data_IF_142435688632
#
_entry.id   IF_142435688632
#
_cell.length_a   1.000
_cell.length_b   1.000
_cell.length_c   1.000
_cell.angle_alpha   90.00
_cell.angle_beta   90.00
_cell.angle_gamma   90.00
#
_symmetry.space_group_name_H-M   'P 1'
#
loop_
_entity.id
_entity.type
_entity.pdbx_description
1 polymer ?
#
# COMPACT_ATOMS: atom_id res chain seq x y z
N UNK A 1 4.64 -1.70 -23.47
CA UNK A 1 3.60 -1.38 -22.97
C UNK A 1 3.98 -1.40 -21.44
N UNK A 2 3.32 -0.94 -20.48
CA UNK A 2 3.76 -0.29 -19.79
C UNK A 2 3.05 -0.57 -18.13
N UNK A 3 2.93 -1.74 -17.28
CA UNK A 3 2.28 -2.83 -16.82
C UNK A 3 2.49 -2.55 -15.23
N UNK A 4 1.32 -2.19 -14.36
CA UNK A 4 1.67 -2.34 -12.78
C UNK A 4 1.06 -3.82 -12.19
N UNK A 5 1.56 -4.07 -11.17
CA UNK A 5 1.07 -4.98 -10.34
C UNK A 5 0.82 -4.11 -9.44
N UNK A 6 -0.96 -4.45 -8.78
CA UNK A 6 -1.68 -4.07 -7.65
C UNK A 6 -0.99 -5.17 -6.84
N UNK A 7 -1.13 -4.64 -5.28
CA UNK A 7 -1.02 -5.43 -4.21
C UNK A 7 -1.87 -4.80 -3.25
N UNK A 8 -2.63 -5.66 -2.46
CA UNK A 8 -3.72 -5.21 -1.62
C UNK A 8 -3.59 -5.77 -0.03
N UNK A 9 -3.04 -5.14 0.81
CA UNK A 9 -2.47 -5.80 1.95
C UNK A 9 -3.55 -5.25 3.40
N UNK A 10 -4.21 -6.48 3.70
CA UNK A 10 -4.98 -6.19 5.40
C UNK A 10 -6.14 -5.57 4.64
N UNK A 11 -7.18 -5.82 6.00
CA UNK A 11 -8.35 -5.89 5.76
C UNK A 11 -8.65 -4.18 5.23
N UNK A 12 -7.89 -2.96 5.76
CA UNK A 12 -8.33 -1.70 4.86
C UNK A 12 -7.55 -1.77 3.35
N UNK A 13 -6.61 -2.05 3.12
CA UNK A 13 -6.29 -2.53 1.77
C UNK A 13 -7.10 -3.09 1.00
N UNK A 14 -7.12 -4.26 1.25
CA UNK A 14 -8.81 -4.96 0.33
C UNK A 14 -10.13 -4.43 0.57
N UNK A 15 -10.19 -3.29 1.18
CA UNK A 15 -11.82 -2.57 1.02
C UNK A 15 -11.57 -1.81 0.05
N UNK A 16 -10.13 -0.50 0.25
CA UNK A 16 -9.70 0.13 -0.63
C UNK A 16 -9.78 -0.45 -2.09
N UNK A 17 -9.05 -1.29 -2.17
CA UNK A 17 -8.55 -1.87 -3.37
C UNK A 17 -9.66 -2.25 -4.18
N UNK A 18 -10.67 -3.13 -3.30
CA UNK A 18 -12.08 -3.25 -3.94
C UNK A 18 -12.67 -2.32 -4.50
N UNK A 19 -12.97 -1.42 -3.93
CA UNK A 19 -13.73 -0.16 -4.39
C UNK A 19 -12.76 0.54 -5.19
N UNK A 20 -11.12 0.56 -5.80
CA UNK A 20 -10.18 0.78 -6.55
C UNK A 20 -10.89 0.05 -7.90
N UNK A 21 -10.91 -1.14 -7.60
CA UNK A 21 -11.46 -2.32 -9.02
C UNK A 21 -12.51 -2.12 -9.62
N UNK A 22 -13.51 -1.46 -8.84
CA UNK A 22 -14.92 -1.33 -9.01
C UNK A 22 -14.75 -0.24 -9.94
N UNK A 23 -14.32 1.33 -9.43
CA UNK A 23 -14.74 2.23 -10.58
C UNK A 23 -13.59 2.28 -11.15
N UNK A 24 -12.47 1.55 -11.67
CA UNK A 24 -11.49 1.96 -12.47
C UNK A 24 -12.22 0.58 -13.59
N UNK A 25 -12.90 -0.44 -13.16
CA UNK A 25 -13.69 -1.53 -14.67
C UNK A 25 -14.68 -0.90 -14.78
N UNK A 26 -15.63 0.37 -13.84
CA UNK A 26 -16.97 0.89 -14.70
C UNK A 26 -16.01 1.93 -15.51
N UNK A 27 -15.28 2.58 -15.30
CA UNK A 27 -14.54 3.90 -15.94
C UNK A 27 -13.95 3.17 -17.46
N UNK A 28 -13.34 1.75 -17.41
CA UNK A 28 -13.03 1.17 -18.56
C UNK A 28 -14.07 0.19 -19.29
N UNK A 29 -15.32 0.35 -18.70
CA UNK A 29 -16.40 -0.35 -19.51
C UNK A 29 -16.38 -2.00 -19.02
N UNK A 30 -15.69 -2.53 -18.00
CA UNK A 30 -15.31 -4.10 -17.93
C UNK A 30 -16.36 -4.30 -16.82
N UNK A 31 -17.05 -5.66 -17.03
CA UNK A 31 -18.40 -5.94 -16.20
C UNK A 31 -17.61 -7.09 -15.09
N UNK A 32 -18.27 -7.27 -13.80
CA UNK A 32 -17.69 -8.19 -12.84
C UNK A 32 -17.29 -9.94 -13.26
N UNK A 33 -17.86 -10.19 -14.97
CA UNK A 33 -17.56 -11.45 -15.65
C UNK A 33 -15.99 -11.08 -16.22
N UNK A 34 -15.28 -9.55 -16.45
CA UNK A 34 -14.15 -9.38 -17.12
C UNK A 34 -14.44 -8.95 -18.65
N UNK A 35 -15.56 -9.06 -19.17
CA UNK A 35 -15.73 -8.51 -20.36
C UNK A 35 -16.25 -7.35 -20.66
N UNK A 36 -15.87 -6.97 -21.91
CA UNK A 36 -15.78 -5.28 -21.89
C UNK A 36 -16.93 -4.99 -22.72
N UNK A 37 -17.58 -4.69 -22.74
CA UNK A 37 -19.23 -4.05 -22.79
C UNK A 37 -19.30 -2.35 -22.64
N UNK A 38 -17.77 -1.62 -23.16
CA UNK A 38 -17.70 0.00 -23.23
C UNK A 38 -17.88 0.45 -24.20
N UNK A 39 -18.02 1.80 -24.74
CA UNK A 39 -19.02 2.09 -25.84
C UNK A 39 -17.90 3.26 -26.65
N UNK A 40 -16.61 3.36 -25.92
CA UNK A 40 -14.97 4.56 -26.12
C UNK A 40 -13.68 3.43 -26.80
N UNK A 41 -13.52 3.68 -27.63
CA UNK A 41 -12.14 2.53 -27.89
C UNK A 41 -10.92 3.33 -26.94
N UNK A 42 -11.16 4.73 -26.55
CA UNK A 42 -10.12 5.30 -25.67
C UNK A 42 -9.62 4.23 -24.34
N UNK A 43 -11.19 3.60 -23.87
CA UNK A 43 -11.28 2.72 -22.80
C UNK A 43 -10.50 1.66 -22.66
N UNK A 44 -10.02 0.75 -24.08
CA UNK A 44 -9.15 -0.03 -24.59
C UNK A 44 -7.70 0.18 -24.74
N UNK A 45 -7.16 1.32 -25.05
CA UNK A 45 -6.17 1.93 -25.51
C UNK A 45 -4.93 1.63 -24.74
N UNK A 46 -5.40 1.73 -23.21
CA UNK A 46 -4.03 1.79 -22.02
C UNK A 46 -4.73 0.63 -20.70
N UNK A 47 -6.00 -0.01 -21.39
CA UNK A 47 -6.14 -1.42 -20.10
C UNK A 47 -5.28 -2.29 -20.02
N UNK A 48 -4.12 -2.26 -21.16
CA UNK A 48 -3.04 -3.66 -20.70
C UNK A 48 -2.28 -2.91 -19.45
N UNK A 49 -2.15 -1.82 -18.81
CA UNK A 49 -1.66 -1.30 -17.62
C UNK A 49 -2.04 -2.00 -16.47
N UNK A 50 -3.41 -2.34 -15.82
CA UNK A 50 -4.27 -2.57 -15.30
C UNK A 50 -4.70 -3.63 -15.05
N UNK A 51 -5.12 -4.46 -16.20
CA UNK A 51 -5.68 -5.43 -16.86
C UNK A 51 -4.71 -6.69 -17.71
N UNK A 52 -5.01 -7.66 -17.62
CA UNK A 52 -4.28 -9.06 -18.49
C UNK A 52 -5.47 -9.48 -19.36
N UNK A 53 -5.21 -9.32 -20.55
CA UNK A 53 -6.11 -10.11 -21.24
C UNK A 53 -5.54 -12.24 -21.31
N UNK A 54 -7.20 -12.00 -21.34
CA UNK A 54 -7.43 -13.93 -21.04
C UNK A 54 -7.76 -13.86 -22.63
N UNK A 55 -8.04 -15.62 -22.68
CA UNK A 55 -8.80 -15.82 -23.76
C UNK A 55 -10.01 -15.72 -23.55
N UNK A 56 -10.81 -15.46 -24.70
CA UNK A 56 -12.08 -14.93 -24.91
C UNK A 56 -12.61 -13.66 -24.71
N UNK A 57 -11.63 -12.30 -24.88
CA UNK A 57 -11.89 -10.94 -24.72
C UNK A 57 -11.99 -10.98 -23.18
N UNK A 58 -11.78 -12.01 -22.38
CA UNK A 58 -11.75 -11.67 -20.64
C UNK A 58 -10.61 -10.71 -20.26
N UNK A 59 -11.02 -9.19 -19.46
CA UNK A 59 -9.83 -8.53 -18.70
C UNK A 59 -9.42 -9.05 -17.49
N UNK A 60 -8.86 -9.37 -17.08
CA UNK A 60 -8.16 -10.08 -14.97
C UNK A 60 -7.46 -9.00 -14.33
N UNK A 61 -7.71 -8.14 -13.75
CA UNK A 61 -7.22 -7.60 -13.12
C UNK A 61 -5.88 -8.19 -12.55
N UNK A 62 -4.76 -7.23 -13.04
CA UNK A 62 -3.07 -7.56 -12.10
C UNK A 62 -3.05 -7.01 -10.76
N UNK A 63 -3.77 -7.80 -10.28
CA UNK A 63 -4.08 -7.73 -8.39
C UNK A 63 -3.70 -8.99 -7.62
N UNK A 64 -3.01 -8.63 -6.43
CA UNK A 64 -2.76 -9.72 -5.21
C UNK A 64 -3.08 -9.22 -4.41
N UNK A 65 -4.15 -10.22 -3.61
CA UNK A 65 -4.98 -9.87 -2.44
C UNK A 65 -4.34 -10.79 -0.98
N UNK A 66 -3.80 -10.04 -0.49
CA UNK A 66 -2.99 -10.26 1.04
C UNK A 66 -3.82 -10.08 1.86
N UNK A 67 -4.07 -10.99 2.78
CA UNK A 67 -4.33 -10.79 4.42
C UNK A 67 -3.86 -12.36 4.82
N UNK A 68 -3.94 -11.61 6.63
CA UNK A 68 -3.42 -12.66 7.61
C UNK A 68 -4.64 -13.55 7.74
N UNK A 69 -5.77 -12.50 7.86
CA UNK A 69 -7.35 -13.15 7.95
C UNK A 69 -7.93 -13.82 6.62
N UNK A 70 -8.67 -14.68 7.17
CA UNK A 70 -9.27 -15.74 5.87
C UNK A 70 -10.85 -14.63 5.51
N UNK A 71 -10.90 -14.45 6.28
CA UNK A 71 -12.61 -13.77 6.83
C UNK A 71 -12.34 -11.89 5.45
N UNK A 72 -11.52 -11.37 5.42
CA UNK A 72 -11.34 -10.39 4.77
C UNK A 72 -11.75 -11.00 3.14
N UNK A 73 -10.99 -12.26 3.04
CA UNK A 73 -11.25 -12.61 1.36
C UNK A 73 -12.40 -13.09 0.86
N UNK A 74 -13.81 -13.51 2.21
CA UNK A 74 -14.70 -13.63 1.67
C UNK A 74 -15.66 -12.70 1.53
N UNK A 75 -15.39 -11.85 2.15
CA UNK A 75 -15.51 -10.20 1.92
C UNK A 75 -15.58 -9.44 0.30
N UNK A 76 -14.43 -9.98 -0.36
CA UNK A 76 -13.96 -9.17 -0.90
C UNK A 76 -14.83 -10.55 -2.46
N UNK A 77 -14.60 -11.17 -2.24
CA UNK A 77 -15.22 -12.56 -3.43
C UNK A 77 -17.18 -12.16 -3.28
N UNK A 78 -17.19 -11.86 -2.26
CA UNK A 78 -19.07 -11.24 -2.29
C UNK A 78 -19.07 -9.80 -2.83
N UNK A 79 -18.13 -9.22 -2.97
CA UNK A 79 -18.58 -8.21 -3.40
C UNK A 79 -18.75 -8.28 -4.73
N UNK A 80 -19.13 -6.84 -5.58
CA UNK A 80 -19.72 -6.98 -7.02
C UNK A 80 -18.50 -7.35 -7.87
N UNK A 81 -17.86 -6.67 -8.15
CA UNK A 81 -16.23 -7.37 -8.67
C UNK A 81 -15.40 -8.80 -8.50
N UNK A 82 -16.13 -8.98 -6.99
CA UNK A 82 -15.43 -9.97 -6.56
C UNK A 82 -14.54 -11.26 -7.61
N UNK A 83 -15.37 -11.99 -8.51
CA UNK A 83 -15.27 -12.65 -8.93
C UNK A 83 -14.31 -12.39 -10.12
N UNK A 84 -14.07 -11.24 -10.56
CA UNK A 84 -13.13 -11.00 -11.70
C UNK A 84 -11.74 -11.36 -11.37
N UNK A 85 -11.29 -11.06 -9.96
CA UNK A 85 -9.76 -11.29 -9.52
C UNK A 85 -9.35 -12.94 -9.43
N UNK A 86 -8.31 -13.08 -10.04
CA UNK A 86 -7.69 -14.58 -10.17
C UNK A 86 -7.50 -15.20 -8.94
N UNK A 87 -8.48 -16.21 -8.97
CA UNK A 87 -8.42 -17.32 -8.04
C UNK A 87 -6.82 -17.74 -6.87
N UNK A 88 -6.18 -18.02 -8.17
CA UNK A 88 -4.77 -17.72 -7.64
C UNK A 88 -3.83 -16.88 -6.80
N UNK A 89 -4.31 -15.37 -6.87
CA UNK A 89 -3.78 -14.33 -6.23
C UNK A 89 -4.02 -13.92 -5.15
N UNK A 90 -5.31 -14.99 -4.84
CA UNK A 90 -5.47 -14.63 -3.17
C UNK A 90 -4.45 -15.70 -2.11
N UNK A 91 -4.06 -14.63 -1.29
CA UNK A 91 -2.99 -15.43 -0.60
C UNK A 91 -3.55 -14.60 0.57
N UNK A 92 -3.45 -16.51 2.02
CA UNK A 92 -4.46 -15.73 3.01
C UNK A 92 -4.15 -16.61 4.05
N UNK A 93 -3.79 -16.08 5.22
CA UNK A 93 -3.25 -16.60 6.53
C UNK A 93 -4.39 -17.37 7.54
N UNK A 94 -4.14 -18.03 8.04
CA UNK A 94 -5.18 -18.45 9.35
C UNK A 94 -5.28 -17.67 10.51
N UNK A 95 -4.09 -17.14 10.53
CA UNK A 95 -3.78 -16.53 11.83
C UNK A 95 -4.14 -14.49 11.70
N UNK A 96 -4.79 -13.78 12.20
CA UNK A 96 -4.54 -12.89 12.41
C UNK A 96 -3.66 -11.82 13.07
N UNK A 97 -3.22 -10.65 12.56
CA UNK A 97 -2.26 -10.08 13.26
C UNK A 97 -2.82 -9.21 14.36
N UNK A 98 -3.85 -9.06 14.33
CA UNK A 98 -4.55 -8.72 15.56
C UNK A 98 -4.38 -7.19 16.24
N UNK A 99 -4.32 -6.10 15.34
CA UNK A 99 -3.72 -4.87 15.11
C UNK A 99 -2.27 -5.21 16.01
N UNK A 100 -1.24 -5.86 15.82
CA UNK A 100 -0.09 -5.88 15.89
C UNK A 100 0.93 -5.60 14.62
N UNK A 101 1.72 -5.13 14.70
CA UNK A 101 2.71 -4.61 13.44
C UNK A 101 3.96 -5.66 13.66
N UNK A 102 4.74 -5.91 15.01
CA UNK A 102 5.25 -7.01 15.24
C UNK A 102 4.86 -8.60 14.19
N UNK A 103 3.39 -9.07 15.10
CA UNK A 103 3.10 -10.13 14.16
C UNK A 103 3.06 -9.58 12.42
N UNK A 104 2.64 -8.37 12.54
CA UNK A 104 2.85 -8.77 10.82
C UNK A 104 3.94 -8.61 10.40
N UNK A 105 4.85 -7.97 10.73
CA UNK A 105 6.31 -7.95 10.30
C UNK A 105 7.16 -9.53 10.81
N UNK A 106 7.19 -9.95 11.72
CA UNK A 106 8.29 -10.49 12.56
C UNK A 106 7.83 -11.91 12.33
N UNK A 107 6.79 -12.17 13.00
CA UNK A 107 5.99 -13.73 13.20
C UNK A 107 5.19 -14.23 11.81
N UNK A 108 3.47 -14.01 11.83
CA UNK A 108 3.06 -14.77 10.83
C UNK A 108 3.56 -14.14 9.41
N UNK A 109 3.25 -12.74 9.22
CA UNK A 109 3.22 -12.13 7.99
C UNK A 109 4.70 -12.88 7.42
N UNK A 110 5.65 -13.10 8.27
CA UNK A 110 7.27 -13.69 7.50
C UNK A 110 7.03 -14.68 7.19
N UNK A 111 6.06 -15.52 7.60
CA UNK A 111 5.46 -16.92 7.25
C UNK A 111 4.73 -16.94 5.80
N UNK A 112 3.84 -16.13 6.12
CA UNK A 112 3.18 -15.82 4.32
C UNK A 112 3.86 -15.38 3.32
N UNK A 113 4.75 -14.71 3.66
CA UNK A 113 5.47 -13.58 2.44
C UNK A 113 6.32 -13.88 1.62
N UNK A 114 6.97 -15.37 1.88
CA UNK A 114 7.25 -16.01 0.36
C UNK A 114 6.23 -16.78 -0.58
N UNK A 115 5.22 -17.32 -0.46
CA UNK A 115 3.80 -17.40 -1.32
C UNK A 115 3.28 -15.88 -1.80
N UNK A 116 3.17 -14.98 -0.92
CA UNK A 116 3.05 -13.49 -2.02
C UNK A 116 3.94 -13.10 -3.12
N UNK A 117 5.52 -13.05 -2.42
CA UNK A 117 6.30 -13.35 -3.76
C UNK A 117 6.54 -14.31 -4.73
N UNK A 118 5.87 -15.26 -4.34
CA UNK A 118 5.72 -16.10 -6.00
C UNK A 118 4.58 -15.73 -6.81
N UNK A 119 3.49 -15.44 -6.27
CA UNK A 119 2.68 -14.39 -6.78
C UNK A 119 3.11 -13.05 -7.30
N UNK A 120 3.71 -12.58 -7.12
CA UNK A 120 4.28 -11.49 -7.60
C UNK A 120 5.46 -11.77 -8.80
N UNK A 121 6.21 -12.82 -8.30
CA UNK A 121 7.08 -13.22 -9.37
C UNK A 121 6.54 -13.63 -10.66
N UNK A 122 5.19 -14.37 -10.50
CA UNK A 122 4.26 -14.83 -11.83
C UNK A 122 3.56 -13.75 -12.60
N UNK A 123 3.45 -12.58 -11.55
CA UNK A 123 2.34 -11.57 -12.04
C UNK A 123 3.67 -10.80 -12.99
N UNK A 124 4.84 -10.35 -12.77
CA UNK A 124 5.79 -9.38 -12.86
C UNK A 124 6.25 -10.03 -14.33
N UNK A 125 6.33 -12.07 -14.36
CA UNK A 125 7.15 -12.05 -15.60
C UNK A 125 6.19 -12.13 -16.96
N UNK A 126 5.13 -12.51 -16.19
CA UNK A 126 3.37 -12.31 -17.42
C UNK A 126 3.55 -10.97 -17.89
N UNK A 127 4.26 -9.35 -17.53
CA UNK A 127 4.45 -8.11 -17.97
C UNK A 127 5.35 -8.28 -19.40
N UNK A 128 4.95 -7.49 -20.64
CA UNK A 128 5.92 -7.29 -21.32
C UNK A 128 7.04 -6.28 -21.18
N UNK A 129 7.01 -5.10 -19.91
CA UNK A 129 7.59 -4.19 -19.39
C UNK A 129 7.29 -3.17 -18.52
N UNK A 130 7.32 -3.94 -17.05
CA UNK A 130 6.80 -4.18 -15.77
C UNK A 130 7.33 -2.29 -15.64
N UNK A 131 6.26 -1.23 -14.45
CA UNK A 131 6.74 -0.05 -14.45
C UNK A 131 7.16 -0.49 -13.13
N UNK A 132 6.26 -1.31 -12.59
CA UNK A 132 6.31 -0.97 -10.64
C UNK A 132 4.90 -1.61 -10.47
N UNK A 133 5.20 -1.65 -8.65
CA UNK A 133 3.94 -2.10 -7.67
C UNK A 133 3.32 -0.92 -7.28
N UNK A 134 1.89 -1.22 -7.14
CA UNK A 134 1.06 -0.43 -6.35
C UNK A 134 0.62 -1.04 -5.22
N UNK A 135 1.25 -0.78 -3.88
CA UNK A 135 0.61 -0.87 -2.75
C UNK A 135 -0.88 -0.20 -1.87
N UNK A 136 -2.10 -0.79 -1.69
CA UNK A 136 -2.93 -0.57 -1.06
C UNK A 136 -2.71 -0.96 0.67
N UNK A 137 -2.70 -0.23 1.57
CA UNK A 137 -2.67 -0.72 3.07
C UNK A 137 -3.16 0.38 3.94
N UNK A 138 -3.53 -0.20 5.28
CA UNK A 138 -3.36 0.84 6.57
C UNK A 138 -1.79 0.56 7.37
N UNK A 139 -1.71 2.09 7.80
CA UNK A 139 -0.51 2.19 8.66
C UNK A 139 -1.20 2.05 10.16
N UNK A 140 -2.40 1.79 10.47
CA UNK A 140 -3.16 1.68 12.14
C UNK A 140 -3.20 0.24 12.25
N UNK A 141 -3.35 -0.55 11.10
CA UNK A 141 -3.56 -2.34 11.45
C UNK A 141 -2.23 -3.20 11.97
N UNK A 142 -2.37 -4.49 11.68
CA UNK A 142 -1.18 -5.08 11.91
C UNK A 142 -0.61 -6.14 10.06
N UNK A 143 -1.61 -6.42 10.04
CA UNK A 143 -1.18 -6.99 8.52
C UNK A 143 -0.89 -6.01 7.19
N UNK A 144 -1.79 -4.63 7.22
CA UNK A 144 -1.55 -4.07 6.02
C UNK A 144 -0.18 -3.17 6.57
N UNK A 145 0.00 -2.85 7.90
CA UNK A 145 1.34 -1.96 8.03
C UNK A 145 2.39 -2.82 8.43
N UNK A 146 2.88 -3.55 9.38
CA UNK A 146 3.96 -4.98 9.46
C UNK A 146 4.25 -5.72 7.89
N UNK A 147 3.21 -6.30 7.25
CA UNK A 147 3.62 -7.03 6.23
C UNK A 147 3.53 -6.59 5.33
N UNK A 148 2.62 -5.31 5.05
CA UNK A 148 2.58 -4.12 3.95
C UNK A 148 4.53 -4.14 4.29
N UNK A 149 5.13 -3.50 5.07
CA UNK A 149 6.23 -3.18 4.82
C UNK A 149 7.32 -4.28 4.56
N UNK A 150 7.08 -5.04 5.20
CA UNK A 150 7.71 -6.48 4.54
C UNK A 150 7.94 -6.79 3.54
N UNK A 151 6.44 -6.80 2.73
CA UNK A 151 6.14 -6.76 1.38
C UNK A 151 7.37 -6.23 0.43
N UNK A 152 7.05 -4.72 1.29
CA UNK A 152 7.59 -3.52 0.50
C UNK A 152 9.54 -3.78 0.44
N UNK A 153 9.97 -4.10 1.59
CA UNK A 153 11.30 -4.21 1.76
C UNK A 153 11.75 -5.45 0.65
N UNK A 154 10.99 -6.71 0.58
CA UNK A 154 11.48 -7.83 0.00
C UNK A 154 11.19 -7.32 -1.57
N UNK A 155 10.00 -6.67 -2.00
CA UNK A 155 10.10 -6.44 -3.59
C UNK A 155 11.33 -5.04 -3.80
N UNK A 156 11.55 -4.37 -3.19
CA UNK A 156 12.52 -3.96 -3.33
C UNK A 156 14.00 -4.52 -3.53
N UNK A 157 14.13 -5.27 -2.86
CA UNK A 157 15.62 -6.04 -2.59
C UNK A 157 15.47 -6.46 -4.25
N UNK A 158 14.66 -7.67 -4.51
CA UNK A 158 14.18 -8.38 -5.46
C UNK A 158 14.01 -7.30 -6.89
N UNK A 159 13.25 -6.36 -7.02
CA UNK A 159 13.12 -5.31 -8.27
C UNK A 159 13.59 -4.37 -7.96
N UNK A 160 14.92 -3.78 -7.40
CA UNK A 160 15.48 -2.38 -7.46
C UNK A 160 15.08 -1.12 -8.06
N UNK A 161 14.97 -1.96 -9.10
CA UNK A 161 14.89 -0.90 -10.77
C UNK A 161 13.35 -0.22 -10.86
N UNK A 162 12.61 -0.70 -9.87
CA UNK A 162 11.23 -1.12 -10.36
C UNK A 162 10.55 0.36 -9.30
N UNK A 163 9.44 1.06 -9.48
CA UNK A 163 8.66 2.31 -8.95
C UNK A 163 8.17 1.22 -8.01
N UNK A 164 8.39 1.18 -6.56
CA UNK A 164 7.45 1.53 -5.90
C UNK A 164 6.01 2.70 -5.24
N UNK A 165 4.95 2.68 -5.58
CA UNK A 165 4.05 3.60 -4.94
C UNK A 165 3.19 2.91 -3.88
N UNK A 166 2.51 3.46 -2.85
CA UNK A 166 2.08 3.20 -1.75
C UNK A 166 0.96 4.38 -1.41
N UNK A 167 -0.35 3.35 -1.32
CA UNK A 167 -1.52 4.15 -0.92
C UNK A 167 -1.91 3.41 0.69
N UNK A 168 -1.29 4.92 1.59
CA UNK A 168 -1.47 4.60 2.62
C UNK A 168 -2.09 5.16 3.70
N UNK A 169 -2.94 4.81 4.17
CA UNK A 169 -4.38 5.18 4.93
C UNK A 169 -3.22 5.30 6.67
N UNK A 170 -3.35 6.37 6.57
CA UNK A 170 -2.38 7.32 7.99
C UNK A 170 -4.12 7.41 8.85
N UNK A 171 -4.12 6.50 10.43
CA UNK A 171 -5.21 6.16 11.53
C UNK A 171 -5.34 8.03 11.88
N UNK A 172 -6.76 8.43 12.06
CA UNK A 172 -7.56 9.13 12.72
C UNK A 172 -8.60 8.80 13.56
N UNK A 173 -8.47 9.49 14.99
CA UNK A 173 -9.69 9.51 15.67
C UNK A 173 -11.23 10.31 15.27
N UNK A 174 -10.62 10.86 14.46
CA UNK A 174 -12.11 11.14 13.68
C UNK A 174 -12.30 10.65 12.22
N UNK A 175 -13.34 9.60 11.93
CA UNK A 175 -13.37 9.36 10.94
C UNK A 175 -15.29 9.61 10.47
N UNK A 176 -15.61 10.34 9.45
CA UNK A 176 -17.08 10.26 9.65
C UNK A 176 -17.06 10.50 7.96
N UNK A 177 -17.88 9.69 7.01
CA UNK A 177 -18.31 9.57 5.75
C UNK A 177 -18.75 10.46 4.92
N UNK A 178 -18.61 10.61 3.52
CA UNK A 178 -19.43 11.66 2.59
C UNK A 178 -19.67 11.78 1.36
N UNK A 179 -20.25 11.32 0.90
CA UNK A 179 -20.16 10.98 -0.87
C UNK A 179 -20.25 12.40 -1.41
N UNK A 180 -19.11 12.67 -2.66
CA UNK A 180 -19.43 13.90 -3.26
C UNK A 180 -19.54 13.64 -4.64
N UNK A 181 -20.14 14.37 -5.55
CA UNK A 181 -20.51 14.42 -6.99
C UNK A 181 -19.55 15.51 -7.72
N UNK A 182 -18.73 15.91 -7.35
CA UNK A 182 -17.62 16.36 -7.89
C UNK A 182 -16.46 16.32 -7.93
N UNK A 183 -15.19 15.88 -8.46
CA UNK A 183 -13.83 15.49 -7.22
C UNK A 183 -12.58 16.28 -7.80
N UNK A 184 -11.68 16.92 -7.55
CA UNK A 184 -10.79 17.35 -7.64
C UNK A 184 -9.49 16.54 -6.95
N UNK A 185 -8.42 15.85 -7.96
CA UNK A 185 -7.52 15.06 -7.33
C UNK A 185 -6.23 15.92 -7.26
N UNK A 186 -5.51 16.29 -6.07
CA UNK A 186 -4.91 17.14 -5.91
C UNK A 186 -3.56 16.75 -5.39
N UNK A 187 -2.22 16.46 -6.36
CA UNK A 187 -1.19 15.80 -5.51
C UNK A 187 -0.52 16.76 -5.06
N UNK A 188 -0.09 16.91 -4.14
CA UNK A 188 0.90 18.42 -3.43
C UNK A 188 2.01 17.93 -2.77
N UNK A 189 3.10 17.90 -3.01
CA UNK A 189 4.58 17.84 -1.97
C UNK A 189 4.47 18.88 -1.59
N UNK A 190 3.97 19.05 0.23
CA UNK A 190 3.99 20.24 0.91
C UNK A 190 4.51 19.65 1.91
N UNK A 191 5.47 20.30 2.78
CA UNK A 191 5.86 20.54 3.91
C UNK A 191 5.21 20.44 5.28
N UNK A 192 3.83 21.26 4.85
CA UNK A 192 2.67 21.38 5.59
C UNK A 192 2.56 19.84 5.80
N UNK A 193 2.58 18.67 5.26
CA UNK A 193 2.54 17.03 5.53
C UNK A 193 3.60 17.40 7.18
N UNK A 194 4.22 17.77 7.36
CA UNK A 194 5.20 17.33 9.17
C UNK A 194 4.06 17.31 10.16
N UNK A 195 2.51 18.19 9.99
CA UNK A 195 2.12 18.46 11.23
C UNK A 195 1.17 16.86 11.48
N UNK A 196 1.11 15.69 10.09
CA UNK A 196 0.59 14.77 10.13
C UNK A 196 1.61 13.74 11.15
N UNK A 197 2.88 13.96 10.88
CA UNK A 197 3.16 13.20 11.32
C UNK A 197 3.86 13.74 13.04
N UNK A 198 3.89 14.97 13.11
CA UNK A 198 4.04 15.60 14.50
C UNK A 198 2.54 15.02 15.42
N UNK A 199 1.47 14.76 14.85
CA UNK A 199 0.18 14.48 15.34
C UNK A 199 0.17 13.39 15.62
N UNK A 200 1.18 12.39 14.84
CA UNK A 200 1.34 10.68 14.96
C UNK A 200 2.49 10.36 16.08
N UNK A 201 4.12 11.10 15.93
CA UNK A 201 4.56 11.03 16.92
C UNK A 201 3.93 11.59 18.76
N UNK A 202 3.39 12.67 18.49
CA UNK A 202 2.97 12.77 19.83
C UNK A 202 2.19 11.81 20.69
N UNK A 203 1.13 11.06 19.76
CA UNK A 203 0.40 9.74 20.08
C UNK A 203 1.22 8.74 20.70
N UNK A 204 2.26 8.43 20.18
CA UNK A 204 3.21 7.75 20.53
C UNK A 204 4.00 7.83 21.29
N UNK A 205 4.49 9.34 21.43
CA UNK A 205 5.33 9.02 23.11
C UNK A 205 4.87 8.77 23.68
N UNK A 206 3.20 9.67 23.66
CA UNK A 206 2.75 9.63 25.00
C UNK A 206 2.23 8.15 25.65
N UNK A 207 1.83 7.30 24.90
CA UNK A 207 2.44 5.54 24.42
C UNK A 207 3.14 5.34 25.07
N UNK A 208 4.81 5.72 24.41
CA UNK A 208 5.64 4.78 24.79
C UNK A 208 6.70 5.26 26.38
N UNK A 209 6.45 6.59 26.49
CA UNK A 209 6.88 6.92 27.84
C UNK A 209 6.04 5.69 28.77
N UNK A 210 4.80 5.46 28.72
CA UNK A 210 4.19 5.06 30.13
C UNK A 210 4.31 3.09 29.67
N UNK A 211 5.36 2.91 28.65
CA UNK A 211 5.67 1.41 27.84
C UNK A 211 4.42 1.00 28.05
N UNK A 212 2.74 1.34 27.57
CA UNK A 212 1.87 0.77 27.60
C UNK A 212 1.64 0.11 26.30
N UNK A 213 1.27 -1.28 26.41
CA UNK A 213 1.50 -2.32 25.36
C UNK A 213 2.23 -2.54 24.41
N UNK A 214 3.59 -2.72 25.37
CA UNK A 214 5.03 -3.14 24.71
C UNK A 214 5.29 -4.27 25.11
N UNK A 215 4.82 -5.16 25.67
CA UNK A 215 5.25 -6.82 25.77
C UNK A 215 3.99 -7.03 24.08
N UNK A 216 3.30 -7.10 23.95
CA UNK A 216 2.59 -7.74 22.95
C UNK A 216 4.07 -7.27 21.43
N UNK A 217 4.41 -6.54 21.83
CA UNK A 217 5.34 -6.25 20.68
C UNK A 217 7.04 -6.75 20.92
N UNK A 218 7.46 -6.51 22.33
CA UNK A 218 8.23 -7.51 22.35
C UNK A 218 8.37 -9.21 22.22
N UNK A 219 6.98 -9.47 23.00
CA UNK A 219 6.45 -10.58 22.91
C UNK A 219 6.95 -11.25 21.51
N UNK A 220 7.11 -10.57 20.61
CA UNK A 220 6.85 -11.43 19.15
C UNK A 220 8.31 -11.19 18.22
N UNK A 221 9.43 -10.82 19.15
CA UNK A 221 10.45 -10.44 18.96
C UNK A 221 11.41 -9.44 18.90
N UNK A 222 10.41 -8.12 18.83
CA UNK A 222 10.42 -6.74 18.15
C UNK A 222 11.28 -6.11 19.73
N UNK A 223 12.82 -5.59 19.65
CA UNK A 223 13.32 -5.01 20.38
C UNK A 223 12.60 -3.34 20.92
N UNK A 224 12.92 -2.81 22.13
CA UNK A 224 12.69 -1.70 22.81
C UNK A 224 13.52 -0.87 22.12
N UNK A 225 14.82 -1.16 21.49
CA UNK A 225 15.37 0.18 20.72
C UNK A 225 14.91 0.44 19.67
N UNK A 226 14.28 -0.68 18.53
CA UNK A 226 13.36 -0.57 17.53
C UNK A 226 12.68 0.41 17.32
N UNK A 227 11.75 0.63 18.46
CA UNK A 227 10.85 1.90 18.89
C UNK A 227 11.08 2.90 19.30
N UNK A 228 12.49 3.59 19.84
CA UNK A 228 13.32 4.47 19.53
C UNK A 228 14.22 4.79 18.72
N UNK A 229 14.39 3.79 17.43
CA UNK A 229 15.13 4.37 16.26
C UNK A 229 13.37 4.68 15.14
N UNK A 230 12.50 3.65 15.42
CA UNK A 230 11.45 4.90 14.71
C UNK A 230 11.24 6.06 15.61
N UNK A 231 10.85 5.89 15.96
CA UNK A 231 11.01 7.53 16.98
C UNK A 231 11.27 8.72 16.67
N UNK A 232 13.50 8.23 16.46
CA UNK A 232 14.27 8.90 16.01
C UNK A 232 13.81 9.21 14.33
N UNK A 233 14.00 8.69 13.72
CA UNK A 233 14.27 8.31 12.39
C UNK A 233 12.44 9.27 11.86
N UNK A 234 11.01 9.28 12.77
CA UNK A 234 10.22 9.74 12.58
C UNK A 234 10.40 11.99 12.31
N UNK A 235 11.00 11.76 13.96
CA UNK A 235 11.30 12.93 13.99
C UNK A 235 12.60 13.49 13.06
N UNK A 236 13.40 13.02 12.46
CA UNK A 236 14.41 13.48 11.58
C UNK A 236 13.52 13.90 9.99
N UNK A 237 12.34 13.19 9.88
CA UNK A 237 11.82 13.22 9.17
C UNK A 237 11.32 14.46 8.97
N UNK A 238 10.67 15.26 10.60
CA UNK A 238 9.86 16.38 11.01
C UNK A 238 10.54 17.40 10.78
N UNK A 239 12.22 16.94 11.01
CA UNK A 239 13.06 18.00 11.77
C UNK A 239 13.38 18.34 9.75
N UNK A 240 13.63 17.49 8.92
CA UNK A 240 14.05 17.68 7.25
C UNK A 240 12.96 18.92 6.47
N UNK A 241 11.58 18.43 6.47
CA UNK A 241 10.50 19.05 6.36
C UNK A 241 10.41 20.66 6.63
N UNK A 242 11.06 20.78 8.04
CA UNK A 242 11.05 22.19 8.74
C UNK A 242 12.08 22.77 8.29
N UNK A 243 12.96 22.06 7.82
CA UNK A 243 14.42 22.80 7.16
C UNK A 243 14.00 23.34 5.61
N UNK A 244 13.56 22.50 5.04
CA UNK A 244 13.30 22.94 3.54
C UNK A 244 11.77 24.48 3.64
N UNK A 245 10.90 24.04 5.03
CA UNK A 245 10.04 24.74 4.67
C UNK A 245 10.58 26.32 5.77
N UNK A 246 11.81 26.72 6.21
CA UNK A 246 12.39 27.46 6.70
C UNK A 246 13.65 28.42 5.74
N UNK A 247 13.90 27.51 5.07
CA UNK A 247 14.95 27.77 3.66
C UNK A 247 14.35 29.14 2.70
N UNK A 248 14.92 30.18 2.97
CA UNK A 248 15.22 30.99 2.07
C UNK A 248 15.62 31.05 0.24
N UNK A 249 15.14 32.00 -0.30
CA UNK A 249 15.46 31.48 -2.02
C UNK A 249 17.29 31.87 -2.15
N UNK A 250 17.81 31.89 -1.60
CA UNK A 250 19.35 32.36 -1.46
C UNK A 250 20.01 30.63 -1.12
N UNK A 251 19.25 30.20 -0.23
CA UNK A 251 20.10 28.78 0.53
C UNK A 251 19.12 27.17 -0.81
N UNK A 252 18.18 27.33 -1.03
CA UNK A 252 17.25 26.39 -1.79
C UNK A 252 18.45 26.15 -3.10
N UNK A 253 19.50 26.68 -3.38
CA UNK A 253 20.58 26.39 -4.48
C UNK A 253 21.42 25.69 -3.58
N UNK A 254 22.00 25.81 -2.56
CA UNK A 254 22.61 24.64 -2.46
C UNK A 254 22.15 23.26 -1.82
N UNK A 255 21.15 23.68 -0.96
CA UNK A 255 20.42 21.93 -1.26
C UNK A 255 20.16 21.23 -2.63
N UNK A 256 20.23 21.98 -3.37
CA UNK A 256 19.67 21.19 -4.66
C UNK A 256 21.32 20.44 -5.62
N UNK A 257 22.29 21.10 -5.36
CA UNK A 257 23.68 20.64 -5.80
C UNK A 257 23.41 19.73 -4.48
N UNK A 258 23.21 19.41 -3.47
CA UNK A 258 23.81 18.14 -2.35
C UNK A 258 22.69 17.04 -2.97
N UNK A 259 21.45 17.78 -2.80
CA UNK A 259 20.71 16.70 -3.45
C UNK A 259 21.10 15.49 -4.84
N UNK A 260 21.54 16.32 -5.71
CA UNK A 260 22.03 15.62 -6.88
C UNK A 260 23.22 14.32 -6.48
N UNK A 261 24.18 14.92 -5.28
CA UNK A 261 25.78 14.10 -5.16
C UNK A 261 25.04 12.94 -4.73
N UNK A 262 24.06 12.64 -3.97
CA UNK A 262 23.45 11.39 -3.19
C UNK A 262 22.42 10.36 -4.03
N UNK A 263 22.21 10.51 -5.07
CA UNK A 263 21.53 10.26 -6.21
C UNK A 263 21.75 8.88 -6.72
#
# INVERSE_FOLDING_TARGET
MREIVHIQAGQCGNQIGAKFWEVISDEHGIDPTGTYHGDSDLQLDRISVYYNEATGGKYVPRAILVDLEPGTMDSVRSGPFGQIFRPDNFVFGQSGAGNNWAKGHYTEGAELVDSVLDVVRKESESCDCLQGFQLTHSLGGGTGSGMGTLLISKIREEYPDRIMNTFSVVPSPKVTNHEMRMAVTFIGNSTAIQELFKRISEQFTAMFRRKAFLHWYTGEGMDEMEFTEAESNMNDLVSEYQQYQDATAEEEGEFEEEAEEDA
#
